data_IF_259355045431
#
_entry.id   IF_259355045431
#
_cell.length_a   1.000
_cell.length_b   1.000
_cell.length_c   1.000
_cell.angle_alpha   90.00
_cell.angle_beta   90.00
_cell.angle_gamma   90.00
#
_symmetry.space_group_name_H-M   'P 1'
#
loop_
_entity.id
_entity.type
_entity.pdbx_description
1 polymer ?
#
# COMPACT_ATOMS: atom_id res chain seq x y z
N UNK A 1 0.07 2.39 -9.05
CA UNK A 1 0.11 2.95 -7.77
C UNK A 1 -0.19 4.38 -7.93
N UNK A 2 -0.70 4.76 -6.83
CA UNK A 2 -1.34 6.14 -6.37
C UNK A 2 0.25 6.74 -6.00
N UNK A 3 -0.02 8.26 -5.88
CA UNK A 3 1.22 8.92 -5.06
C UNK A 3 1.53 8.47 -3.35
N UNK A 4 0.45 7.93 -2.86
CA UNK A 4 0.07 7.97 -1.30
C UNK A 4 0.83 6.54 -1.40
N UNK A 5 0.89 5.20 -2.36
CA UNK A 5 1.62 4.07 -1.87
C UNK A 5 2.90 3.98 -2.23
N UNK A 6 3.03 5.40 -3.31
CA UNK A 6 4.55 5.33 -3.64
C UNK A 6 5.17 6.33 -2.58
N UNK A 7 4.85 6.62 -1.77
CA UNK A 7 5.30 7.72 -0.46
C UNK A 7 5.10 6.58 0.60
N UNK A 8 4.46 5.80 0.71
CA UNK A 8 4.34 4.67 1.77
C UNK A 8 5.54 3.72 0.87
N UNK A 9 5.66 3.57 -0.02
CA UNK A 9 7.05 2.57 -0.45
C UNK A 9 8.63 2.79 0.23
N UNK A 10 8.40 4.28 -0.13
CA UNK A 10 9.51 4.97 0.02
C UNK A 10 9.71 4.95 1.82
N UNK A 11 8.68 5.19 2.42
CA UNK A 11 9.67 5.10 4.10
C UNK A 11 9.72 3.76 4.36
N UNK A 12 8.56 2.84 3.70
CA UNK A 12 8.82 1.36 4.13
C UNK A 12 10.05 0.79 4.21
N UNK A 13 10.64 1.24 2.46
CA UNK A 13 12.32 0.71 2.38
C UNK A 13 13.33 1.54 3.28
N UNK A 14 13.00 2.45 3.45
CA UNK A 14 14.04 3.18 4.45
C UNK A 14 14.07 2.12 5.39
N UNK A 15 13.39 1.95 6.28
CA UNK A 15 12.68 1.50 8.06
C UNK A 15 13.37 -0.10 7.05
N UNK A 16 13.32 -0.85 6.27
CA UNK A 16 13.78 -2.52 5.67
C UNK A 16 14.98 -1.99 5.75
N UNK A 17 15.96 -0.82 5.49
CA UNK A 17 17.11 -0.46 5.14
C UNK A 17 17.95 -0.18 6.52
N UNK A 18 16.94 -0.03 7.75
CA UNK A 18 17.39 0.27 8.92
C UNK A 18 17.73 1.81 8.91
N UNK A 19 17.39 2.82 7.95
CA UNK A 19 17.62 4.07 8.12
C UNK A 19 16.76 5.25 8.92
N UNK A 20 15.19 3.96 9.40
CA UNK A 20 14.71 4.89 10.67
C UNK A 20 14.26 3.92 11.32
N UNK A 21 13.55 4.15 12.59
CA UNK A 21 12.84 3.65 13.05
C UNK A 21 11.66 3.25 12.85
N UNK A 22 11.10 2.63 13.69
CA UNK A 22 9.22 1.87 13.22
C UNK A 22 8.70 2.84 13.87
N UNK A 23 9.03 3.72 14.88
CA UNK A 23 8.43 4.99 15.39
C UNK A 23 8.59 6.21 14.64
N UNK A 24 9.47 6.03 14.35
CA UNK A 24 9.71 7.93 13.08
C UNK A 24 8.86 7.38 11.62
N UNK A 25 8.84 5.99 11.32
CA UNK A 25 8.07 5.50 9.92
C UNK A 25 6.35 5.75 10.34
N UNK A 26 5.67 5.18 11.83
CA UNK A 26 4.63 5.77 12.15
C UNK A 26 4.22 6.95 11.92
N UNK A 27 5.17 8.11 12.49
CA UNK A 27 4.67 9.25 12.55
C UNK A 27 4.48 10.26 10.88
N UNK A 28 6.01 9.48 9.89
CA UNK A 28 5.94 10.25 8.90
C UNK A 28 4.93 9.88 7.75
N UNK A 29 4.27 8.29 8.06
CA UNK A 29 3.24 7.73 7.08
C UNK A 29 1.78 8.46 8.03
N UNK A 30 1.52 8.61 9.54
CA UNK A 30 0.41 8.89 10.05
C UNK A 30 -0.26 7.73 10.33
N UNK A 31 0.63 6.73 11.00
CA UNK A 31 -0.21 5.28 11.16
C UNK A 31 0.28 4.90 12.40
N UNK A 32 -0.45 3.77 12.53
CA UNK A 32 0.16 2.98 13.55
C UNK A 32 1.74 2.19 13.86
N UNK A 33 2.28 1.77 14.75
CA UNK A 33 3.19 1.13 14.64
C UNK A 33 3.12 -0.48 14.19
N UNK A 34 1.87 -1.14 14.68
CA UNK A 34 1.19 -1.96 14.23
C UNK A 34 1.25 -2.44 12.74
N UNK A 35 0.38 -1.32 12.29
CA UNK A 35 0.73 -1.09 10.38
C UNK A 35 1.27 -1.04 10.10
N UNK A 36 2.55 -0.20 10.57
CA UNK A 36 3.79 -0.25 9.53
C UNK A 36 4.54 -1.60 10.10
N UNK A 37 4.64 -2.26 10.87
CA UNK A 37 5.09 -3.77 11.38
C UNK A 37 4.61 -4.59 10.16
N UNK A 38 3.64 -4.66 10.29
CA UNK A 38 2.11 -5.35 8.63
C UNK A 38 2.71 -4.87 7.30
N UNK A 39 2.89 -4.03 7.11
CA UNK A 39 3.78 -2.70 5.99
C UNK A 39 4.83 -4.08 5.47
N UNK A 40 5.51 -3.67 6.50
CA UNK A 40 7.17 -4.24 6.49
C UNK A 40 7.22 -5.35 6.34
N UNK A 41 6.66 -6.07 6.84
CA UNK A 41 6.80 -7.23 6.80
C UNK A 41 6.00 -8.22 4.82
N UNK A 42 4.59 -7.32 4.81
CA UNK A 42 4.05 -7.59 3.82
C UNK A 42 4.91 -7.58 2.37
N UNK A 43 5.48 -6.03 2.59
CA UNK A 43 6.70 -6.12 1.59
C UNK A 43 8.29 -6.82 1.70
N UNK A 44 8.42 -7.49 2.60
CA UNK A 44 9.42 -8.19 2.79
C UNK A 44 9.23 -9.37 1.83
N UNK A 45 7.73 -10.05 1.76
CA UNK A 45 7.56 -11.10 1.57
C UNK A 45 6.66 -10.94 0.12
N UNK A 46 5.87 -9.88 -0.50
CA UNK A 46 5.46 -9.86 -1.75
C UNK A 46 5.80 -8.87 -2.76
N UNK A 47 6.75 -7.91 -1.71
CA UNK A 47 7.65 -6.94 -2.62
C UNK A 47 6.55 -5.33 -2.69
N UNK A 48 6.43 -4.25 -3.70
CA UNK A 48 6.13 -3.35 -3.64
C UNK A 48 4.57 -3.31 -4.24
N UNK A 49 4.54 -5.15 -4.81
CA UNK A 49 3.12 -4.73 -4.76
C UNK A 49 2.03 -5.08 -3.62
N UNK A 50 2.48 -5.81 -2.54
CA UNK A 50 1.82 -5.99 -1.01
C UNK A 50 0.79 -4.57 -0.65
N UNK A 51 1.37 -3.07 -1.24
CA UNK A 51 1.05 -1.23 -1.15
C UNK A 51 0.15 -1.66 -1.82
N UNK A 52 -0.38 -2.41 -3.27
CA UNK A 52 -1.15 -1.86 -4.21
C UNK A 52 -2.73 -2.66 -3.97
N UNK A 53 -3.66 -1.38 -3.70
CA UNK A 53 -4.68 -1.99 -2.97
C UNK A 53 -5.46 -3.54 -3.81
N UNK A 54 -5.82 -3.91 -3.19
CA UNK A 54 -5.67 -5.41 -3.73
C UNK A 54 -7.15 -5.63 -4.57
N UNK A 55 -8.10 -4.54 -4.34
CA UNK A 55 -9.42 -4.08 -4.76
C UNK A 55 -9.45 -3.30 -6.60
N UNK A 56 -7.79 -2.89 -6.53
CA UNK A 56 -7.19 -2.13 -7.91
C UNK A 56 -7.91 -3.47 -8.85
N UNK A 57 -8.10 -2.58 -10.16
CA UNK A 57 -8.51 -3.21 -11.63
C UNK A 57 -9.68 -4.50 -11.32
N UNK A 58 -10.30 -4.71 -9.62
CA UNK A 58 -11.36 -5.81 -9.90
C UNK A 58 -13.16 -4.74 -9.87
N UNK A 59 -13.63 -5.30 -11.07
CA UNK A 59 -14.78 -5.38 -11.22
C UNK A 59 -15.62 -6.16 -10.24
N UNK A 60 -17.25 -5.43 -9.23
CA UNK A 60 -17.35 -6.15 -8.78
C UNK A 60 -18.10 -7.30 -9.21
N UNK A 61 -19.06 -8.40 -8.88
CA UNK A 61 -19.66 -9.39 -9.63
C UNK A 61 -21.26 -8.63 -10.54
N UNK A 62 -21.67 -7.67 -9.82
CA UNK A 62 -22.66 -7.17 -9.88
C UNK A 62 -22.51 -5.47 -10.84
N UNK A 63 -21.55 -5.34 -11.15
CA UNK A 63 -21.04 -4.20 -11.73
C UNK A 63 -21.69 -4.12 -13.28
N UNK A 64 -22.47 -3.34 -13.71
CA UNK A 64 -23.31 -3.46 -14.94
C UNK A 64 -22.04 -3.27 -16.06
N UNK A 65 -21.98 -4.35 -17.24
CA UNK A 65 -21.37 -4.12 -18.34
C UNK A 65 -20.95 -3.09 -18.96
N UNK A 66 -19.64 -2.42 -18.73
CA UNK A 66 -19.02 -1.03 -20.08
C UNK A 66 -19.88 -0.85 -20.96
N UNK A 67 -20.49 -1.96 -21.70
CA UNK A 67 -21.55 -1.34 -22.96
C UNK A 67 -22.45 -0.74 -22.91
N UNK A 68 -23.07 -1.16 -21.46
CA UNK A 68 -24.43 -0.57 -21.30
C UNK A 68 -23.98 0.58 -20.53
N UNK A 69 -22.85 1.49 -19.87
CA UNK A 69 -22.47 2.28 -19.34
C UNK A 69 -21.91 3.69 -20.05
N UNK A 70 -21.62 3.47 -20.73
CA UNK A 70 -21.69 4.58 -21.95
C UNK A 70 -22.80 5.08 -23.03
N UNK A 71 -23.80 4.86 -22.65
CA UNK A 71 -25.07 5.46 -23.32
C UNK A 71 -25.67 6.59 -22.81
#
# INVERSE_FOLDING_TARGET
MTQEQLNRFSVISSLIDGHITVREAALSLDLSERQVKRLKKGVMEEGPEFLIHKNTGRSPKHAIPKETKEK
#
